data_IF_674247037601
#
_entry.id   IF_674247037601
#
_cell.length_a   1.000
_cell.length_b   1.000
_cell.length_c   1.000
_cell.angle_alpha   90.00
_cell.angle_beta   90.00
_cell.angle_gamma   90.00
#
_symmetry.space_group_name_H-M   'P 1'
#
loop_
_entity.id
_entity.type
_entity.pdbx_description
1 polymer ?
#
# COMPACT_ATOMS: atom_id res chain seq x y z
N UNK A 1 -6.25 16.17 3.44
CA UNK A 1 -4.49 16.97 4.00
C UNK A 1 -4.83 15.71 5.39
N UNK A 2 -3.40 15.14 6.08
CA UNK A 2 -3.56 14.77 7.38
C UNK A 2 -4.51 15.53 8.29
N UNK A 3 -4.87 14.64 9.20
CA UNK A 3 -5.38 15.21 10.09
C UNK A 3 -4.95 15.39 11.46
N UNK A 4 -4.54 17.01 11.80
CA UNK A 4 -3.30 17.24 12.23
C UNK A 4 -3.93 17.13 14.09
N UNK A 5 -4.82 16.59 14.56
CA UNK A 5 -5.53 16.66 15.88
C UNK A 5 -5.35 15.05 16.32
N UNK A 6 -5.43 14.08 15.58
CA UNK A 6 -5.37 12.79 15.58
C UNK A 6 -4.21 12.39 15.36
N UNK A 7 -3.15 13.42 14.56
CA UNK A 7 -1.60 12.97 14.84
C UNK A 7 -0.92 13.57 16.18
N UNK A 8 -1.05 14.84 16.21
CA UNK A 8 -1.11 15.08 17.62
C UNK A 8 -1.40 14.19 18.86
N UNK A 9 -2.58 13.78 18.68
CA UNK A 9 -2.51 12.85 19.93
C UNK A 9 -2.21 11.58 20.01
N UNK A 10 -1.83 11.40 18.82
CA UNK A 10 -0.95 10.21 18.78
C UNK A 10 0.57 10.20 19.08
N UNK A 11 0.89 11.44 18.74
CA UNK A 11 2.28 11.82 19.09
C UNK A 11 2.37 12.02 20.83
N UNK A 12 1.29 13.02 21.36
CA UNK A 12 1.37 13.03 22.62
C UNK A 12 1.58 11.80 23.75
N UNK A 13 1.44 10.15 22.87
CA UNK A 13 0.84 9.01 23.55
C UNK A 13 2.13 8.49 23.72
N UNK A 14 3.29 9.13 23.02
CA UNK A 14 4.64 8.30 22.70
C UNK A 14 4.20 7.28 21.67
N UNK A 15 3.31 7.46 21.08
CA UNK A 15 2.99 6.31 20.07
C UNK A 15 3.14 6.39 18.40
N UNK A 16 3.25 5.41 17.79
CA UNK A 16 2.94 5.71 16.00
C UNK A 16 1.55 6.09 15.51
N UNK A 17 1.59 6.54 14.74
CA UNK A 17 0.55 6.99 14.05
C UNK A 17 0.25 6.03 12.69
N UNK A 18 -0.40 5.23 12.23
CA UNK A 18 -0.21 4.43 11.38
C UNK A 18 -1.75 4.92 10.52
N UNK A 19 -0.79 5.62 8.87
CA UNK A 19 -1.83 5.94 7.93
C UNK A 19 -2.26 4.82 6.95
N UNK A 20 -2.93 4.27 6.72
CA UNK A 20 -3.52 4.09 4.90
C UNK A 20 -3.71 5.39 4.08
N UNK A 21 -2.79 4.98 2.82
CA UNK A 21 -3.06 6.17 1.54
C UNK A 21 -3.77 4.58 0.86
N UNK A 22 -4.81 4.44 0.36
CA UNK A 22 -5.55 3.53 -0.01
C UNK A 22 -6.26 4.11 -1.45
N UNK A 23 -6.36 3.27 -2.33
CA UNK A 23 -7.03 3.92 -3.53
C UNK A 23 -6.41 2.50 -4.97
N UNK A 24 -8.07 3.17 -5.89
CA UNK A 24 -7.11 1.86 -7.02
C UNK A 24 -6.17 2.26 -7.93
N UNK A 25 -5.51 1.62 -8.69
CA UNK A 25 -4.50 1.87 -9.40
C UNK A 25 -4.76 3.10 -10.12
N UNK A 26 -3.65 3.17 -10.38
CA UNK A 26 -3.32 5.10 -11.00
C UNK A 26 -4.12 6.51 -9.97
N UNK A 27 -4.86 6.25 -8.74
CA UNK A 27 -5.55 7.16 -8.25
C UNK A 27 -4.77 8.33 -7.75
N UNK A 28 -3.42 8.11 -8.06
CA UNK A 28 -2.86 9.17 -7.45
C UNK A 28 -1.61 9.32 -6.31
N UNK A 29 -1.95 7.81 -5.29
CA UNK A 29 -1.73 7.87 -4.33
C UNK A 29 -0.27 7.75 -4.09
N UNK A 30 0.74 8.04 -4.80
CA UNK A 30 2.42 8.43 -4.65
C UNK A 30 2.74 9.70 -4.66
N UNK A 31 1.90 10.46 -5.29
CA UNK A 31 2.10 11.41 -5.60
C UNK A 31 1.34 12.38 -4.50
N UNK A 32 0.50 11.73 -3.98
CA UNK A 32 -0.32 12.30 -2.25
C UNK A 32 0.69 11.63 -1.24
N UNK A 33 1.46 10.88 -0.83
CA UNK A 33 2.27 10.44 -0.17
C UNK A 33 3.77 11.17 -0.09
N UNK A 34 4.19 11.41 -1.45
CA UNK A 34 5.51 13.00 -1.62
C UNK A 34 4.58 13.91 -0.88
N UNK A 35 3.56 14.10 -0.95
CA UNK A 35 2.57 15.63 -0.05
C UNK A 35 3.12 14.98 1.07
N UNK A 36 2.38 14.16 1.82
CA UNK A 36 2.66 13.69 3.09
C UNK A 36 3.99 13.33 3.92
N UNK A 37 5.07 13.04 3.21
CA UNK A 37 6.60 13.09 2.96
C UNK A 37 6.85 14.57 3.78
N UNK A 38 6.69 15.46 2.76
CA UNK A 38 7.26 16.75 2.81
C UNK A 38 6.92 17.27 3.93
N UNK A 39 5.43 17.35 4.64
CA UNK A 39 4.70 17.81 5.69
C UNK A 39 5.62 17.43 6.99
N UNK A 40 5.77 16.03 7.04
CA UNK A 40 6.50 15.17 8.01
C UNK A 40 7.44 15.97 8.26
N UNK A 41 8.54 15.61 6.95
CA UNK A 41 9.94 16.37 6.98
C UNK A 41 9.51 17.73 7.52
N UNK A 42 9.00 18.68 7.09
CA UNK A 42 8.66 20.32 7.39
C UNK A 42 8.06 20.02 9.14
N UNK A 43 7.88 19.07 9.66
CA UNK A 43 7.23 19.78 11.00
C UNK A 43 8.36 18.92 11.29
N UNK A 44 9.43 18.20 11.02
CA UNK A 44 10.69 17.27 11.62
C UNK A 44 10.20 15.83 12.46
N UNK A 45 9.12 15.51 12.22
CA UNK A 45 8.05 14.08 12.59
C UNK A 45 8.85 12.79 12.03
N UNK A 46 9.73 11.95 12.40
CA UNK A 46 9.60 10.92 11.89
C UNK A 46 9.24 9.82 11.42
N UNK A 47 9.28 9.05 10.08
CA UNK A 47 8.45 8.41 9.57
C UNK A 47 8.84 7.06 8.96
N UNK A 48 8.02 6.06 8.34
CA UNK A 48 8.49 5.39 7.62
C UNK A 48 7.18 4.72 6.67
N UNK A 49 7.43 5.04 5.21
CA UNK A 49 6.61 5.15 4.60
C UNK A 49 6.72 2.93 3.82
N UNK A 50 5.97 2.10 3.45
CA UNK A 50 5.78 0.86 3.10
C UNK A 50 4.94 1.30 1.72
N UNK A 51 5.33 0.93 0.57
CA UNK A 51 4.73 0.61 -0.43
C UNK A 51 4.35 -0.50 -0.78
N UNK A 52 2.91 -1.16 -0.54
CA UNK A 52 2.55 -2.25 -0.71
C UNK A 52 2.80 -3.13 -1.74
N UNK A 53 2.99 -2.76 -3.03
CA UNK A 53 3.23 -2.95 -4.28
C UNK A 53 4.60 -3.37 -4.14
N UNK A 54 5.15 -3.36 -3.64
CA UNK A 54 6.94 -3.58 -3.19
C UNK A 54 6.85 -5.26 -2.48
N UNK A 55 5.40 -5.28 -2.10
CA UNK A 55 5.17 -6.91 -1.41
C UNK A 55 4.72 -7.91 -1.79
N UNK A 56 4.20 -7.67 -2.95
CA UNK A 56 3.50 -8.70 -4.48
C UNK A 56 4.24 -10.26 -4.50
N UNK A 57 3.46 -11.10 -4.80
CA UNK A 57 3.90 -12.37 -4.75
C UNK A 57 4.65 -12.46 -5.98
N UNK A 58 5.49 -13.57 -6.84
CA UNK A 58 5.89 -13.81 -7.81
C UNK A 58 4.43 -14.25 -8.98
N UNK A 59 4.50 -13.97 -9.98
CA UNK A 59 3.75 -13.46 -11.71
C UNK A 59 3.01 -15.48 -11.49
N UNK A 60 4.06 -16.12 -11.12
CA UNK A 60 3.22 -17.63 -11.54
C UNK A 60 1.81 -17.54 -10.51
N UNK A 61 2.13 -16.84 -9.01
CA UNK A 61 1.24 -17.22 -8.27
C UNK A 61 -0.13 -16.13 -8.29
N UNK A 62 0.11 -15.21 -9.34
CA UNK A 62 -0.91 -14.19 -9.02
C UNK A 62 -1.40 -13.58 -10.84
N UNK A 63 -1.05 -14.67 -11.59
CA UNK A 63 -1.61 -14.78 -12.93
C UNK A 63 -1.65 -16.22 -13.55
N UNK A 64 -2.86 -16.07 -14.65
CA UNK A 64 -3.01 -17.56 -15.68
C UNK A 64 -3.60 -18.56 -14.34
N UNK A 65 -3.99 -18.13 -13.85
CA UNK A 65 -4.71 -18.98 -12.48
C UNK A 65 -6.24 -19.56 -13.00
N UNK A 66 -6.73 -20.50 -12.50
CA UNK A 66 -8.14 -20.86 -12.76
C UNK A 66 -9.13 -19.51 -12.43
N UNK A 67 -8.85 -18.33 -11.46
CA UNK A 67 -9.51 -17.34 -11.44
C UNK A 67 -9.74 -16.41 -12.25
N UNK A 68 -10.95 -15.30 -12.22
CA UNK A 68 -10.87 -14.18 -12.95
C UNK A 68 -9.92 -13.28 -12.84
N UNK A 69 -9.26 -12.28 -13.86
CA UNK A 69 -8.57 -11.73 -13.69
C UNK A 69 -8.41 -10.03 -12.29
N UNK A 70 -9.86 -10.02 -11.89
CA UNK A 70 -10.00 -9.12 -10.70
C UNK A 70 -10.03 -10.08 -9.50
N UNK A 71 -10.05 -11.37 -9.36
CA UNK A 71 -10.27 -11.85 -8.68
C UNK A 71 -8.54 -12.54 -8.22
N UNK A 72 -7.62 -12.65 -9.11
CA UNK A 72 -6.64 -12.69 -9.10
C UNK A 72 -5.84 -11.14 -8.77
N UNK A 73 -6.62 -10.00 -9.23
CA UNK A 73 -5.86 -9.09 -8.62
C UNK A 73 -5.98 -8.89 -6.93
N UNK A 74 -7.38 -9.22 -6.56
CA UNK A 74 -7.76 -8.87 -5.15
C UNK A 74 -7.12 -9.95 -4.24
N UNK A 75 -7.40 -11.60 -4.53
CA UNK A 75 -7.07 -12.23 -3.50
C UNK A 75 -5.65 -13.00 -3.59
N UNK A 76 -4.97 -12.72 -4.97
CA UNK A 76 -3.52 -13.76 -5.25
C UNK A 76 -2.60 -12.48 -5.64
N UNK A 77 -2.98 -11.11 -5.22
CA UNK A 77 -1.76 -10.35 -5.47
C UNK A 77 -0.68 -10.52 -4.59
N UNK A 78 -1.39 -10.39 -3.41
CA UNK A 78 -0.78 -10.39 -1.95
C UNK A 78 -0.30 -11.97 -1.44
N UNK A 79 0.55 -12.46 -0.53
CA UNK A 79 0.23 -13.40 0.76
C UNK A 79 -0.43 -12.52 1.47
N UNK A 80 -1.74 -12.70 1.44
CA UNK A 80 -2.40 -11.68 2.29
C UNK A 80 -2.54 -12.27 4.19
N UNK A 81 -1.77 -12.91 4.71
CA UNK A 81 -2.03 -13.51 5.74
C UNK A 81 -0.08 -13.61 6.29
N UNK A 82 0.76 -13.93 5.13
CA UNK A 82 1.74 -13.58 5.41
C UNK A 82 2.12 -11.81 6.00
N UNK A 83 1.69 -11.21 5.30
CA UNK A 83 1.23 -9.68 5.20
C UNK A 83 0.69 -9.10 6.35
N UNK A 84 -0.61 -9.80 6.92
CA UNK A 84 -0.87 -9.81 8.15
C UNK A 84 -0.37 -10.03 9.33
N UNK A 85 0.43 -11.23 9.15
CA UNK A 85 1.21 -11.35 10.27
C UNK A 85 2.62 -10.54 10.91
N UNK A 86 3.10 -10.64 9.53
CA UNK A 86 4.72 -9.61 9.50
C UNK A 86 4.94 -8.38 9.27
N UNK A 87 3.67 -7.79 8.85
CA UNK A 87 3.62 -6.11 8.15
C UNK A 87 2.80 -5.80 9.37
N UNK A 88 1.10 -6.05 9.14
CA UNK A 88 -0.17 -5.10 9.45
C UNK A 88 0.22 -5.10 11.17
N UNK A 89 -0.37 -6.26 12.04
CA UNK A 89 0.31 -6.79 13.35
C UNK A 89 1.44 -6.25 14.35
N UNK A 90 2.06 -5.83 13.35
CA UNK A 90 3.76 -5.26 13.72
C UNK A 90 3.94 -4.01 13.88
N UNK A 91 3.38 -2.91 13.16
CA UNK A 91 3.42 -1.90 12.57
C UNK A 91 3.35 -1.14 14.11
N UNK A 92 2.31 -1.36 14.95
CA UNK A 92 2.41 -0.34 16.24
C UNK A 92 3.76 -0.97 17.68
N UNK A 93 3.85 -1.79 17.02
CA UNK A 93 5.24 -2.05 18.25
C UNK A 93 6.32 -2.27 17.88
N UNK A 94 6.84 -2.75 16.82
CA UNK A 94 8.22 -3.43 16.30
C UNK A 94 9.50 -2.09 16.14
N UNK A 95 10.39 -2.85 16.20
CA UNK A 95 11.61 -1.87 15.69
C UNK A 95 12.09 -1.64 14.12
N UNK A 96 11.47 -3.25 13.70
CA UNK A 96 11.70 -3.68 12.55
C UNK A 96 10.91 -4.64 12.03
N UNK A 97 10.62 -4.52 10.46
CA UNK A 97 9.41 -5.29 9.67
C UNK A 97 10.97 -6.25 8.81
N UNK A 98 10.75 -7.64 9.09
CA UNK A 98 11.04 -8.44 7.77
C UNK A 98 10.24 -8.81 7.14
N UNK A 99 10.12 -8.26 5.32
CA UNK A 99 9.13 -8.24 4.70
C UNK A 99 9.61 -8.80 2.96
N UNK A 100 9.04 -9.80 2.30
CA UNK A 100 9.20 -10.32 0.99
C UNK A 100 9.16 -8.65 0.06
N UNK A 101 10.07 -8.63 -0.66
CA UNK A 101 10.16 -7.38 -1.64
C UNK A 101 10.29 -8.22 -2.87
N UNK A 102 9.33 -8.09 -3.47
CA UNK A 102 9.45 -8.67 -5.17
C UNK A 102 10.53 -7.42 -5.87
N UNK A 103 11.14 -8.54 -6.56
CA UNK A 103 12.13 -7.56 -7.95
C UNK A 103 11.69 -7.93 -9.22
N UNK A 104 11.13 -7.56 -9.75
CA UNK A 104 10.10 -7.60 -11.04
C UNK A 104 11.19 -8.11 -12.27
N UNK A 105 12.68 -7.71 -12.03
CA UNK A 105 13.47 -8.52 -13.22
C UNK A 105 13.67 -9.81 -13.00
N UNK A 106 13.83 -10.37 -12.13
CA UNK A 106 13.70 -12.14 -11.83
C UNK A 106 12.35 -12.56 -11.13
N UNK A 107 11.38 -12.10 -11.19
CA UNK A 107 10.35 -12.70 -10.76
C UNK A 107 10.58 -12.92 -9.18
N UNK A 108 11.22 -12.91 -8.73
CA UNK A 108 11.29 -13.69 -7.36
C UNK A 108 11.55 -12.40 -6.11
N UNK A 109 11.30 -13.30 -4.99
CA UNK A 109 11.00 -12.07 -3.66
C UNK A 109 12.20 -12.44 -2.93
N UNK A 110 12.55 -11.96 -2.24
CA UNK A 110 13.46 -11.65 -1.15
C UNK A 110 13.64 -11.30 -0.15
N UNK A 111 13.75 -11.43 1.16
CA UNK A 111 12.92 -10.93 2.55
C UNK A 111 14.31 -9.66 2.99
N UNK A 112 13.51 -8.81 3.23
CA UNK A 112 14.28 -7.16 3.50
C UNK A 112 13.89 -6.89 4.47
N UNK A 113 14.92 -6.18 5.30
CA UNK A 113 14.83 -5.61 6.66
C UNK A 113 14.30 -4.16 6.34
N UNK A 114 12.89 -3.56 6.99
CA UNK A 114 12.72 -2.15 7.34
C UNK A 114 12.87 -1.33 8.33
N UNK A 115 13.53 -0.90 9.09
CA UNK A 115 13.43 0.32 10.08
C UNK A 115 12.18 0.69 10.11
N UNK A 116 11.74 0.51 11.75
CA UNK A 116 10.38 1.69 12.02
C UNK A 116 11.01 2.40 13.15
N UNK A 117 10.66 3.79 12.98
CA UNK A 117 10.71 4.90 13.92
C UNK A 117 10.42 4.38 14.88
N UNK A 118 10.34 4.63 16.30
CA UNK A 118 10.37 4.46 17.50
C UNK A 118 8.52 5.02 18.28
N UNK A 119 8.80 6.32 17.54
CA UNK A 119 7.55 6.96 17.47
C UNK A 119 7.53 7.82 16.18
N UNK A 120 6.78 8.61 15.94
CA UNK A 120 5.82 9.14 14.37
C UNK A 120 5.22 8.95 14.08
N UNK A 121 5.35 8.06 12.55
CA UNK A 121 4.28 8.32 11.90
C UNK A 121 4.49 7.11 10.36
N UNK A 122 4.06 5.92 10.41
CA UNK A 122 3.87 4.88 9.69
C UNK A 122 2.80 4.88 8.61
N UNK A 123 3.61 4.98 7.00
CA UNK A 123 2.60 5.22 5.77
C UNK A 123 2.16 4.30 5.44
N UNK A 124 1.52 3.06 5.14
CA UNK A 124 1.39 2.20 4.19
C UNK A 124 0.55 2.66 3.24
N UNK A 125 0.87 2.59 1.80
CA UNK A 125 0.35 2.96 0.57
C UNK A 125 0.48 1.80 -0.61
N UNK A 126 -1.13 1.45 -0.67
CA UNK A 126 -1.53 0.28 -1.53
C UNK A 126 -2.76 0.25 -1.81
N UNK A 127 -2.99 -0.36 -2.79
CA UNK A 127 -4.80 -0.62 -3.00
C UNK A 127 -5.18 -2.23 -2.10
N UNK A 128 -6.42 -1.56 -1.87
CA UNK A 128 -7.33 -2.93 -0.72
C UNK A 128 -6.98 -2.52 0.38
N UNK A 129 -6.19 -1.34 0.86
CA UNK A 129 -6.19 -1.37 2.54
C UNK A 129 -6.97 -1.48 3.70
N UNK A 130 -8.58 -1.28 3.15
CA UNK A 130 -9.08 -1.60 3.82
C UNK A 130 -10.65 -3.00 4.26
N UNK A 131 -9.36 -3.74 3.51
CA UNK A 131 -9.75 -4.96 3.64
C UNK A 131 -9.72 -5.62 5.09
N UNK A 132 -10.78 -6.49 5.47
CA UNK A 132 -10.92 -6.94 6.74
C UNK A 132 -9.60 -7.32 7.18
N UNK A 133 -8.37 -8.20 6.68
CA UNK A 133 -7.24 -8.72 7.63
C UNK A 133 -6.80 -7.45 7.77
N UNK A 134 -6.50 -5.99 7.62
CA UNK A 134 -5.68 -5.47 7.86
C UNK A 134 -6.37 -4.30 7.65
N UNK A 135 -7.14 -3.40 7.69
CA UNK A 135 -7.83 -2.18 8.05
C UNK A 135 -7.68 -2.58 9.38
N UNK A 136 -8.01 -2.81 10.22
CA UNK A 136 -8.01 -3.00 12.04
C UNK A 136 -6.60 -2.04 12.20
N UNK A 137 -5.37 -2.57 11.83
CA UNK A 137 -4.01 -2.27 11.79
C UNK A 137 -3.76 -0.76 12.05
N UNK A 138 -4.95 0.21 11.62
CA UNK A 138 -4.15 1.58 10.76
C UNK A 138 -5.38 2.36 11.57
N UNK A 139 -4.93 3.29 11.66
CA UNK A 139 -5.48 4.72 12.71
C UNK A 139 -6.43 5.16 11.77
N UNK A 140 -5.85 5.20 10.57
CA UNK A 140 -6.99 6.02 9.63
C UNK A 140 -6.24 5.81 8.25
N UNK A 141 -7.35 6.17 7.46
CA UNK A 141 -7.29 5.57 6.08
C UNK A 141 -7.63 6.86 4.96
N UNK A 142 -6.75 7.07 4.12
CA UNK A 142 -7.40 8.28 3.29
C UNK A 142 -7.95 7.67 1.86
N UNK A 143 -8.76 7.14 1.69
CA UNK A 143 -8.82 6.60 0.24
C UNK A 143 -9.20 8.02 -1.16
N UNK A 144 -8.00 7.81 -1.88
CA UNK A 144 -8.33 8.67 -3.12
C UNK A 144 -9.09 8.22 -4.39
N UNK A 145 -10.51 8.89 -4.24
CA UNK A 145 -11.05 8.54 -5.35
C UNK A 145 -10.29 9.08 -6.80
N UNK A 146 -10.71 8.27 -7.65
CA UNK A 146 -10.28 9.51 -9.19
C UNK A 146 -11.35 8.23 -10.19
N UNK A 147 -11.82 8.87 -11.21
CA UNK A 147 -12.35 8.52 -12.14
C UNK A 147 -11.72 7.20 -13.03
N UNK A 148 -12.33 6.30 -13.25
CA UNK A 148 -11.86 5.28 -14.24
C UNK A 148 -11.39 6.39 -15.48
N UNK A 149 -11.85 6.98 -16.31
CA UNK A 149 -11.04 7.61 -17.42
C UNK A 149 -9.77 8.24 -16.97
N UNK A 150 -9.27 8.56 -15.56
CA UNK A 150 -8.26 9.80 -15.23
C UNK A 150 -7.44 8.99 -15.21
N UNK A 151 -8.07 7.29 -14.65
CA UNK A 151 -6.92 6.48 -13.96
C UNK A 151 -5.94 5.39 -15.41
N UNK A 152 -7.22 5.41 -16.31
CA UNK A 152 -7.05 5.02 -17.90
C UNK A 152 -5.58 5.67 -18.65
N UNK A 153 -5.81 6.87 -18.91
CA UNK A 153 -5.34 7.94 -19.04
C UNK A 153 -3.94 8.85 -18.70
N UNK A 154 -3.87 7.70 -16.99
CA UNK A 154 -2.37 7.60 -16.81
C UNK A 154 -1.75 6.54 -16.80
N UNK A 155 -2.19 5.34 -17.41
CA UNK A 155 -1.70 4.30 -16.97
C UNK A 155 -0.48 4.41 -18.99
N UNK A 156 0.27 3.05 -18.88
CA UNK A 156 1.33 3.35 -20.11
C UNK A 156 0.88 3.13 -21.33
N UNK A 157 1.33 3.70 -22.12
CA UNK A 157 0.87 3.11 -23.58
C UNK A 157 0.33 1.83 -24.26
N UNK A 158 1.47 0.85 -23.55
CA UNK A 158 1.16 -0.70 -23.44
C UNK A 158 0.07 -1.05 -22.82
N UNK A 159 -0.34 -0.72 -21.63
CA UNK A 159 -1.44 -0.96 -20.95
C UNK A 159 -2.39 -0.48 -21.68
N UNK A 160 -2.98 0.87 -22.28
CA UNK A 160 -4.26 1.69 -22.86
C UNK A 160 -4.23 0.45 -24.48
N UNK A 161 -3.01 0.19 -24.79
CA UNK A 161 -3.90 -0.88 -26.38
C UNK A 161 -4.15 -2.01 -25.86
N UNK A 162 -3.99 -2.54 -24.50
CA UNK A 162 -4.76 -4.12 -23.69
C UNK A 162 -5.81 -3.72 -23.21
N UNK A 163 -7.08 -2.62 -23.34
CA UNK A 163 -7.94 -2.72 -22.92
C UNK A 163 -9.07 -3.46 -22.07
N UNK A 164 -8.42 -4.68 -22.63
CA UNK A 164 -9.21 -5.52 -21.73
C UNK A 164 -8.72 -6.20 -20.60
N UNK A 165 -7.72 -6.54 -20.21
CA UNK A 165 -6.98 -6.09 -19.21
C UNK A 165 -7.07 -5.50 -18.40
N UNK A 166 -7.73 -4.09 -18.53
CA UNK A 166 -7.74 -2.90 -17.56
C UNK A 166 -9.19 -3.32 -17.25
N UNK A 167 -9.98 -3.65 -17.91
CA UNK A 167 -11.47 -3.87 -17.75
C UNK A 167 -11.83 -4.87 -17.26
N UNK A 168 -11.18 -6.07 -17.48
CA UNK A 168 -11.44 -7.45 -16.52
C UNK A 168 -10.29 -7.39 -15.53
N UNK A 169 -9.61 -6.92 -15.01
CA UNK A 169 -8.65 -6.87 -13.99
C UNK A 169 -8.91 -5.66 -12.83
N UNK A 170 -8.52 -4.53 -13.28
CA UNK A 170 -8.57 -3.12 -12.72
C UNK A 170 -9.93 -2.73 -12.20
N UNK A 171 -10.65 -2.98 -13.20
CA UNK A 171 -12.31 -1.87 -13.28
C UNK A 171 -13.47 -2.58 -12.51
N UNK A 172 -13.51 -4.09 -12.25
CA UNK A 172 -14.16 -5.21 -11.45
C UNK A 172 -13.72 -5.41 -10.63
N UNK A 173 -12.15 -5.27 -9.47
CA UNK A 173 -11.70 -5.61 -8.67
C UNK A 173 -12.10 -3.98 -8.33
#
# INVERSE_FOLDING_TARGET
MLDQNKLKASLNRNRRYVIGIDGLSRSGKTTFVEKVKAKLEKKQIDYTIIHLDHHIVEKRKRYQTEYDPWMEYYHLQWDVERLRNALFRQLATASSLTLPFYYSAKDECRDEKIRLPSEGVIVVEGVFLQREEWRVYLDHVYFLDCSREKRFNRESEHTQVDINKFQQRYWKA
#
